data_IF_384189881724
#
_entry.id   IF_384189881724
#
_cell.length_a   1.000
_cell.length_b   1.000
_cell.length_c   1.000
_cell.angle_alpha   90.00
_cell.angle_beta   90.00
_cell.angle_gamma   90.00
#
_symmetry.space_group_name_H-M   'P 1'
#
loop_
_entity.id
_entity.type
_entity.pdbx_description
1 polymer ?
#
# COMPACT_ATOMS: atom_id res chain seq x y z
N UNK A 1 -6.11 -16.43 -0.43
CA UNK A 1 -4.98 -15.98 0.42
C UNK A 1 -5.14 -16.43 1.83
N UNK A 2 -5.96 -15.91 2.91
CA UNK A 2 -6.55 -15.40 4.21
C UNK A 2 -6.66 -17.28 5.03
N UNK A 3 -7.29 -18.20 4.37
CA UNK A 3 -7.03 -19.25 4.69
C UNK A 3 -6.26 -20.10 4.58
N UNK A 4 -4.95 -19.91 3.24
CA UNK A 4 -3.65 -20.18 4.10
C UNK A 4 -2.07 -20.07 4.92
N UNK A 5 -2.89 -18.49 5.05
CA UNK A 5 -2.28 -17.86 6.09
C UNK A 5 -2.37 -18.25 7.33
N UNK A 6 -3.39 -18.63 7.86
CA UNK A 6 -3.82 -19.30 9.07
C UNK A 6 -3.65 -20.98 9.04
N UNK A 7 -4.08 -21.41 8.37
CA UNK A 7 -3.49 -22.86 7.92
C UNK A 7 -1.73 -23.06 8.34
N UNK A 8 -0.75 -21.90 7.82
CA UNK A 8 0.22 -21.94 7.93
C UNK A 8 0.56 -21.44 9.53
N UNK A 9 -0.03 -20.83 10.43
CA UNK A 9 -0.19 -20.36 11.44
C UNK A 9 -0.50 -21.38 11.76
N UNK A 10 -1.53 -21.95 12.39
CA UNK A 10 -2.01 -22.91 13.12
C UNK A 10 -0.93 -24.39 12.97
N UNK A 11 -0.21 -25.36 11.78
CA UNK A 11 0.53 -25.76 11.38
C UNK A 11 2.10 -25.32 12.51
N UNK A 12 2.46 -23.89 12.76
CA UNK A 12 3.32 -23.49 13.53
C UNK A 12 2.96 -23.71 14.75
N UNK A 13 2.24 -23.94 15.71
CA UNK A 13 1.45 -24.09 16.51
C UNK A 13 2.46 -23.53 18.05
N UNK A 14 2.93 -21.97 17.97
CA UNK A 14 3.10 -21.25 18.55
C UNK A 14 2.53 -20.14 18.53
N UNK A 15 1.54 -19.09 19.12
CA UNK A 15 1.96 -17.81 19.09
C UNK A 15 2.37 -16.77 20.18
N UNK A 16 2.44 -15.93 19.02
CA UNK A 16 3.40 -14.87 20.20
C UNK A 16 2.25 -13.90 20.68
N UNK A 17 2.96 -13.12 21.82
CA UNK A 17 2.53 -12.06 22.91
C UNK A 17 1.77 -11.28 21.57
N UNK A 18 0.45 -11.15 22.31
CA UNK A 18 -0.12 -9.81 21.19
C UNK A 18 0.40 -8.39 21.61
N UNK A 19 0.83 -8.07 20.94
CA UNK A 19 0.90 -6.49 20.53
C UNK A 19 -0.09 -5.77 21.12
N UNK A 20 -0.03 -4.26 21.90
CA UNK A 20 -1.19 -3.99 22.79
C UNK A 20 -1.64 -3.11 21.31
N UNK A 21 -1.21 -2.89 20.06
CA UNK A 21 -2.37 -2.08 19.13
C UNK A 21 -2.88 -3.31 18.46
N UNK A 22 -2.85 -4.56 18.48
CA UNK A 22 -3.73 -5.69 18.21
C UNK A 22 -5.14 -5.62 19.31
N UNK A 23 -4.52 -5.65 20.98
CA UNK A 23 -5.51 -5.71 21.42
C UNK A 23 -6.78 -4.70 21.36
N UNK A 24 -5.97 -3.62 21.07
CA UNK A 24 -6.81 -2.03 21.25
C UNK A 24 -7.51 -2.22 19.54
N UNK A 25 -6.92 -3.08 18.60
CA UNK A 25 -8.07 -3.24 17.58
C UNK A 25 -9.06 -4.07 17.56
N UNK A 26 -8.51 -5.49 18.60
CA UNK A 26 -9.55 -6.70 18.62
C UNK A 26 -10.74 -5.84 20.06
N UNK A 27 -10.42 -5.24 20.67
CA UNK A 27 -11.38 -4.17 21.26
C UNK A 27 -12.33 -3.69 20.53
N UNK A 28 -11.56 -3.02 19.61
CA UNK A 28 -12.60 -2.05 18.65
C UNK A 28 -13.48 -2.48 17.76
N UNK A 29 -13.25 -4.04 17.17
CA UNK A 29 -13.93 -4.98 16.46
C UNK A 29 -15.04 -5.20 17.61
N UNK A 30 -14.67 -5.75 18.53
CA UNK A 30 -15.68 -6.09 19.45
C UNK A 30 -16.69 -4.96 20.15
N UNK A 31 -16.21 -3.69 20.30
CA UNK A 31 -17.03 -2.69 20.36
C UNK A 31 -17.98 -2.64 19.20
N UNK A 32 -17.38 -2.40 18.21
CA UNK A 32 -18.23 -2.41 16.59
C UNK A 32 -19.48 -3.10 16.70
N UNK A 33 -19.21 -4.69 17.08
CA UNK A 33 -19.97 -5.69 16.88
C UNK A 33 -20.83 -5.11 18.30
N UNK A 34 -21.02 -5.01 19.33
CA UNK A 34 -21.56 -4.57 20.42
C UNK A 34 -22.32 -3.12 19.41
N UNK A 35 -22.27 -2.61 19.08
CA UNK A 35 -23.07 -1.48 18.68
C UNK A 35 -23.73 -2.19 17.74
N UNK A 36 -23.85 -3.24 16.85
CA UNK A 36 -25.11 -3.90 16.15
C UNK A 36 -25.96 -3.87 17.23
N UNK A 37 -26.12 -3.77 18.27
CA UNK A 37 -27.51 -4.03 19.22
C UNK A 37 -28.60 -2.72 19.31
N UNK A 38 -27.71 -1.72 19.00
CA UNK A 38 -28.57 -0.52 19.05
C UNK A 38 -28.23 0.73 17.70
N UNK A 39 -27.82 -0.22 16.50
CA UNK A 39 -27.49 0.35 15.58
C UNK A 39 -29.00 0.97 14.93
N UNK A 40 -29.33 1.73 14.02
CA UNK A 40 -30.51 2.25 13.76
C UNK A 40 -30.64 1.75 12.11
N UNK A 41 -29.26 0.86 11.41
CA UNK A 41 -29.19 0.42 10.14
C UNK A 41 -28.31 -0.79 10.62
N UNK A 42 -29.01 -2.04 10.99
CA UNK A 42 -28.07 -3.22 11.69
C UNK A 42 -27.40 -3.90 10.29
N UNK A 43 -27.87 -3.81 9.02
CA UNK A 43 -27.10 -4.68 7.73
C UNK A 43 -25.62 -3.75 7.54
N UNK A 44 -26.17 -2.57 7.30
CA UNK A 44 -24.84 -1.59 7.22
C UNK A 44 -23.52 -1.43 8.02
N UNK A 45 -24.05 -1.72 9.49
CA UNK A 45 -23.20 -2.11 10.42
C UNK A 45 -22.56 -3.52 10.42
N UNK A 46 -23.04 -4.49 10.15
CA UNK A 46 -23.00 -5.97 10.03
C UNK A 46 -21.69 -5.77 8.49
N UNK A 47 -21.93 -5.14 7.69
CA UNK A 47 -20.80 -5.49 6.47
C UNK A 47 -19.38 -4.16 6.78
N UNK A 48 -19.97 -3.54 7.90
CA UNK A 48 -18.60 -2.79 8.35
C UNK A 48 -17.67 -3.00 9.56
N UNK A 49 -18.16 -4.35 10.13
CA UNK A 49 -18.04 -5.12 11.07
C UNK A 49 -17.22 -6.08 10.52
N UNK A 50 -17.79 -6.72 9.25
CA UNK A 50 -17.20 -8.22 8.62
C UNK A 50 -15.35 -7.83 8.04
N UNK A 51 -16.07 -5.93 7.42
CA UNK A 51 -14.69 -5.26 6.67
C UNK A 51 -13.54 -5.19 8.03
N UNK A 52 -13.95 -4.84 9.04
CA UNK A 52 -13.12 -4.92 10.44
C UNK A 52 -12.53 -5.84 10.85
N UNK A 53 -13.10 -7.01 10.85
CA UNK A 53 -12.86 -8.14 11.51
C UNK A 53 -11.92 -8.42 10.20
N UNK A 54 -11.85 -8.52 8.96
CA UNK A 54 -10.66 -8.71 7.70
C UNK A 54 -9.83 -8.23 8.02
N UNK A 55 -9.68 -6.78 8.02
CA UNK A 55 -8.54 -5.94 8.59
C UNK A 55 -7.87 -6.55 9.76
N UNK A 56 -8.72 -6.89 10.85
CA UNK A 56 -7.95 -6.97 11.90
C UNK A 56 -7.30 -8.38 11.87
N UNK A 57 -7.92 -9.36 11.38
CA UNK A 57 -7.10 -10.66 10.98
C UNK A 57 -5.90 -10.34 9.97
N UNK A 58 -6.13 -9.55 9.07
CA UNK A 58 -4.69 -9.04 7.89
C UNK A 58 -3.80 -8.55 8.97
N UNK A 59 -3.83 -7.94 9.74
CA UNK A 59 -2.78 -7.00 10.44
C UNK A 59 -2.18 -8.36 11.89
N UNK A 60 -3.29 -9.06 12.38
CA UNK A 60 -2.86 -9.88 13.25
C UNK A 60 -1.79 -11.16 12.19
N UNK A 61 -2.24 -11.33 11.28
CA UNK A 61 -1.38 -12.69 10.48
C UNK A 61 -0.36 -11.93 9.64
N UNK A 62 -0.07 -10.65 9.71
CA UNK A 62 1.22 -9.89 8.92
C UNK A 62 2.01 -9.45 10.64
N UNK A 63 1.32 -9.50 11.49
CA UNK A 63 2.17 -9.94 13.58
C UNK A 63 2.69 -10.93 13.59
N UNK A 64 2.33 -12.05 13.27
CA UNK A 64 2.22 -13.49 13.06
C UNK A 64 3.58 -13.53 12.16
N UNK A 65 3.47 -13.44 10.90
CA UNK A 65 4.10 -14.02 9.67
C UNK A 65 5.44 -13.09 9.68
N UNK A 66 5.66 -11.72 10.17
CA UNK A 66 6.67 -10.96 10.01
C UNK A 66 7.52 -10.57 11.47
N UNK A 67 7.80 -12.03 12.61
CA UNK A 67 8.87 -11.42 13.64
C UNK A 67 9.98 -10.83 13.00
N UNK A 68 10.64 -11.15 11.91
CA UNK A 68 11.61 -10.15 12.39
C UNK A 68 12.05 -9.61 10.81
N UNK A 69 13.26 -8.73 10.96
CA UNK A 69 13.65 -7.97 9.90
C UNK A 69 13.37 -8.52 8.47
N UNK A 70 13.76 -9.38 8.23
CA UNK A 70 14.03 -10.15 6.81
C UNK A 70 12.85 -10.73 6.53
N UNK A 71 11.92 -11.53 7.44
CA UNK A 71 10.55 -11.44 7.13
C UNK A 71 9.69 -10.13 6.75
N UNK A 72 10.10 -9.38 7.62
CA UNK A 72 9.06 -8.25 7.53
C UNK A 72 9.35 -7.80 5.91
N UNK A 73 10.60 -8.04 5.75
CA UNK A 73 11.72 -6.83 3.95
C UNK A 73 10.90 -8.31 2.87
N UNK A 74 10.30 -9.23 3.29
CA UNK A 74 9.65 -10.61 2.36
C UNK A 74 8.50 -9.79 2.46
N UNK A 75 7.76 -9.51 3.13
CA UNK A 75 6.61 -8.86 3.08
C UNK A 75 6.42 -7.50 2.16
N UNK A 76 7.35 -7.02 2.69
CA UNK A 76 7.55 -5.42 1.73
C UNK A 76 7.93 -5.64 0.23
N UNK A 77 8.60 -6.68 -0.13
CA UNK A 77 8.66 -6.82 -1.07
C UNK A 77 7.89 -7.37 -2.00
N UNK A 78 7.48 -8.64 -1.63
CA UNK A 78 5.64 -9.48 -2.12
C UNK A 78 4.50 -8.12 -2.60
N UNK A 79 4.16 -6.89 -1.80
CA UNK A 79 3.29 -5.92 -1.27
C UNK A 79 3.83 -5.10 -2.67
N UNK A 80 5.22 -4.70 -3.04
CA UNK A 80 5.64 -3.87 -4.27
C UNK A 80 6.04 -4.51 -5.46
N UNK A 81 5.95 -5.99 -5.25
CA UNK A 81 5.75 -6.86 -6.52
C UNK A 81 4.33 -6.97 -6.85
N UNK A 82 3.40 -6.98 -6.04
CA UNK A 82 2.00 -6.83 -6.29
C UNK A 82 1.15 -5.33 -6.88
N UNK A 83 2.48 -4.48 -6.25
CA UNK A 83 1.77 -3.13 -6.85
C UNK A 83 2.46 -2.75 -8.16
N UNK A 84 3.13 -3.91 -8.17
CA UNK A 84 3.97 -3.71 -9.79
C UNK A 84 2.73 -4.31 -10.46
N UNK A 85 2.19 -5.42 -10.55
CA UNK A 85 1.71 -5.81 -11.48
C UNK A 85 0.17 -4.96 -11.93
N UNK A 86 -0.19 -4.44 -10.42
CA UNK A 86 -1.70 -3.27 -10.64
C UNK A 86 -1.25 -2.22 -11.28
N UNK A 87 0.14 -2.11 -11.07
CA UNK A 87 0.38 -0.13 -12.34
C UNK A 87 0.87 -0.83 -13.44
N UNK A 88 1.08 -2.27 -13.83
CA UNK A 88 1.09 -2.53 -15.01
C UNK A 88 -0.29 -2.78 -16.02
N UNK A 89 -1.29 -3.26 -15.19
CA UNK A 89 -2.46 -3.17 -15.71
C UNK A 89 -3.55 -1.82 -15.88
N UNK A 90 -2.99 -0.97 -14.55
CA UNK A 90 -3.44 0.38 -15.05
C UNK A 90 -2.83 0.62 -16.47
N UNK A 91 -1.68 0.73 -16.84
CA UNK A 91 -0.86 1.47 -17.79
C UNK A 91 -1.60 0.39 -19.23
N UNK A 92 -1.72 -0.89 -19.10
CA UNK A 92 -2.49 -1.29 -20.02
C UNK A 92 -3.86 -1.35 -20.61
N UNK A 93 -4.42 -0.96 -19.93
CA UNK A 93 -5.94 0.00 -19.40
C UNK A 93 -6.08 1.07 -20.24
N UNK A 94 -4.46 2.03 -20.20
CA UNK A 94 -4.53 3.22 -20.60
C UNK A 94 -3.93 3.34 -22.28
N UNK A 95 -3.28 2.58 -22.44
CA UNK A 95 -2.84 1.76 -23.63
C UNK A 95 -4.20 1.19 -24.45
N UNK A 96 -4.44 0.78 -23.55
CA UNK A 96 -6.34 0.02 -25.05
C UNK A 96 -7.03 0.30 -24.92
N UNK A 97 -7.15 2.07 -24.26
CA UNK A 97 -8.02 2.96 -24.36
C UNK A 97 -9.24 2.73 -23.19
N UNK A 98 -9.31 1.70 -22.12
CA UNK A 98 -10.17 0.92 -21.68
C UNK A 98 -10.42 2.28 -20.24
N UNK A 99 -11.06 2.97 -20.41
CA UNK A 99 -11.46 4.27 -19.45
C UNK A 99 -11.88 3.39 -18.34
N UNK A 100 -11.81 3.32 -17.04
CA UNK A 100 -13.03 2.88 -16.10
C UNK A 100 -13.68 3.87 -15.49
N UNK A 101 -13.71 5.13 -15.91
CA UNK A 101 -14.19 6.38 -15.62
C UNK A 101 -13.96 7.56 -16.95
N UNK A 102 -14.79 8.43 -17.10
CA UNK A 102 -14.12 9.56 -18.19
C UNK A 102 -13.15 10.45 -17.86
N UNK A 103 -11.78 10.01 -18.43
CA UNK A 103 -10.36 10.19 -18.11
C UNK A 103 -9.91 9.72 -16.79
N UNK A 104 -9.90 8.51 -16.25
CA UNK A 104 -9.41 7.89 -15.47
C UNK A 104 -9.61 6.38 -15.62
N UNK A 105 -7.80 6.10 -15.33
CA UNK A 105 -7.72 4.53 -15.55
C UNK A 105 -7.45 3.92 -14.70
N UNK A 106 -7.71 2.94 -13.84
CA UNK A 106 -7.74 2.06 -13.21
C UNK A 106 -7.38 0.49 -13.65
N UNK A 107 -6.72 -0.45 -12.61
CA UNK A 107 -6.32 -1.98 -12.66
C UNK A 107 -8.09 -2.10 -12.61
N UNK A 108 -8.35 -3.64 -13.10
CA UNK A 108 -9.64 -3.99 -13.53
C UNK A 108 -10.18 -4.35 -11.74
N UNK A 109 -11.35 -4.28 -11.60
CA UNK A 109 -11.83 -4.20 -10.27
C UNK A 109 -11.81 -3.42 -9.03
N UNK A 110 -10.52 -2.11 -9.43
CA UNK A 110 -9.89 -0.91 -8.46
C UNK A 110 -11.01 0.17 -8.53
N UNK A 111 -11.00 0.91 -7.62
CA UNK A 111 -11.67 2.37 -7.26
C UNK A 111 -10.37 2.63 -7.81
N UNK A 112 -10.26 3.75 -8.69
CA UNK A 112 -8.54 4.90 -8.81
C UNK A 112 -8.07 5.35 -8.02
N UNK A 113 -9.20 5.86 -6.84
CA UNK A 113 -8.39 6.52 -5.74
C UNK A 113 -7.79 5.11 -5.17
N UNK A 114 -8.33 4.23 -4.14
CA UNK A 114 -7.40 3.31 -3.87
C UNK A 114 -6.15 2.48 -3.95
N UNK A 115 -6.52 2.76 -5.46
CA UNK A 115 -5.17 1.71 -6.04
C UNK A 115 -4.19 3.32 -5.99
N UNK A 116 -4.57 4.25 -6.74
CA UNK A 116 -3.33 5.26 -6.09
C UNK A 116 -2.80 5.44 -4.99
N UNK A 117 -3.68 5.28 -3.40
CA UNK A 117 -3.16 4.54 -2.43
C UNK A 117 -2.14 3.74 -2.12
N UNK A 118 -2.97 2.67 -2.57
CA UNK A 118 -1.91 1.53 -2.79
C UNK A 118 -0.81 1.45 -3.66
N UNK A 119 -0.49 2.09 -4.79
CA UNK A 119 0.64 2.23 -5.38
C UNK A 119 1.86 3.61 -4.65
N UNK A 120 1.12 4.34 -3.71
CA UNK A 120 1.88 5.48 -2.95
C UNK A 120 2.30 4.66 -2.12
N UNK A 121 1.70 3.57 -1.51
CA UNK A 121 2.00 2.60 -0.35
C UNK A 121 3.26 2.32 -0.60
N UNK A 122 3.43 1.86 -1.74
CA UNK A 122 4.42 0.95 -2.10
C UNK A 122 5.49 1.61 -2.49
N UNK A 123 6.03 3.08 -2.47
CA UNK A 123 7.30 4.15 -2.86
C UNK A 123 7.83 4.01 -1.64
N UNK A 124 7.46 4.36 -0.36
CA UNK A 124 8.49 4.11 1.18
C UNK A 124 8.82 2.98 1.41
N UNK A 125 7.77 1.83 0.98
CA UNK A 125 8.47 0.42 1.07
C UNK A 125 9.39 -0.15 0.20
N UNK A 126 9.40 0.22 -0.97
CA UNK A 126 10.41 -0.15 -2.17
C UNK A 126 11.59 0.73 -1.82
N UNK A 127 11.76 1.95 -1.16
CA UNK A 127 12.88 2.69 -0.84
C UNK A 127 13.49 2.32 0.16
N UNK A 128 13.14 2.11 1.28
CA UNK A 128 13.41 1.11 2.52
C UNK A 128 14.35 0.27 1.81
N UNK A 129 13.48 -0.69 1.28
CA UNK A 129 13.96 -1.75 0.34
C UNK A 129 15.37 -1.88 -0.09
N UNK A 130 15.41 -1.27 -1.03
CA UNK A 130 16.34 -0.47 -1.85
C UNK A 130 17.44 -0.02 -0.69
N UNK A 131 17.44 0.37 0.04
CA UNK A 131 18.39 1.23 0.94
C UNK A 131 18.99 -0.33 2.34
N UNK A 132 18.09 -1.14 2.19
CA UNK A 132 18.66 -2.43 2.98
C UNK A 132 19.54 -3.60 1.90
N UNK A 133 18.64 -3.82 1.00
CA UNK A 133 19.42 -4.75 0.04
C UNK A 133 20.55 -4.76 -0.42
N UNK A 134 21.11 -6.14 -0.75
CA UNK A 134 23.08 -5.84 -1.20
C UNK A 134 23.12 -6.47 -2.28
N UNK A 135 21.58 -6.69 -2.35
CA UNK A 135 21.56 -7.99 -4.23
C UNK A 135 21.15 -6.71 -5.08
N UNK A 136 21.81 -6.54 -6.24
CA UNK A 136 21.91 -5.09 -7.29
C UNK A 136 20.64 -5.05 -7.86
N UNK A 137 20.11 -6.25 -8.73
CA UNK A 137 18.73 -6.49 -8.99
C UNK A 137 17.49 -6.32 -8.01
N UNK A 138 17.62 -6.60 -6.62
CA UNK A 138 16.40 -5.71 -5.68
C UNK A 138 16.91 -4.63 -5.85
N UNK A 139 17.91 -3.60 -5.77
CA UNK A 139 17.75 -2.60 -5.53
C UNK A 139 17.65 -1.81 -6.74
N UNK A 140 17.75 -2.23 -8.27
CA UNK A 140 16.69 -1.86 -8.95
C UNK A 140 15.34 -1.73 -9.26
N UNK A 141 15.05 -2.99 -9.02
CA UNK A 141 13.60 -3.35 -9.14
C UNK A 141 12.91 -2.39 -8.02
N UNK A 142 13.38 -2.19 -6.88
CA UNK A 142 12.74 -1.14 -6.08
C UNK A 142 12.98 0.21 -6.23
N UNK A 143 13.83 0.48 -6.91
CA UNK A 143 14.37 1.98 -7.27
C UNK A 143 13.76 2.01 -8.59
N UNK A 144 13.28 1.06 -9.46
CA UNK A 144 12.15 1.18 -10.70
C UNK A 144 10.84 1.86 -10.56
N UNK A 145 10.39 1.29 -9.05
CA UNK A 145 9.36 1.34 -9.15
C UNK A 145 8.77 2.56 -8.36
N UNK A 146 9.45 3.48 -8.09
CA UNK A 146 9.13 4.77 -8.03
C UNK A 146 8.63 5.55 -8.83
N UNK A 147 9.37 5.44 -10.02
CA UNK A 147 9.13 6.40 -11.08
C UNK A 147 7.91 5.72 -11.94
N UNK A 148 7.84 4.49 -11.89
CA UNK A 148 6.41 2.83 -12.57
C UNK A 148 5.20 3.77 -11.65
N UNK A 149 5.37 3.49 -10.37
CA UNK A 149 4.04 3.84 -9.66
C UNK A 149 3.44 5.35 -9.07
N UNK A 150 4.41 6.84 -9.76
CA UNK A 150 4.32 7.62 -10.19
C UNK A 150 3.52 8.17 -11.70
N UNK A 151 4.11 7.17 -12.83
CA UNK A 151 2.93 7.24 -13.84
C UNK A 151 1.94 6.83 -13.41
N UNK A 152 1.73 5.70 -13.04
CA UNK A 152 0.48 4.69 -12.69
C UNK A 152 -0.68 5.72 -12.02
N UNK A 153 0.03 6.54 -11.18
CA UNK A 153 -1.12 7.73 -10.10
C UNK A 153 -1.26 8.66 -10.77
N UNK A 154 -0.42 9.09 -11.52
CA UNK A 154 -0.74 10.45 -12.55
C UNK A 154 -2.10 9.87 -13.41
N UNK A 155 -1.97 8.50 -13.97
CA UNK A 155 -3.26 7.80 -14.87
C UNK A 155 -4.41 7.52 -14.41
N UNK A 156 -4.27 7.43 -12.81
CA UNK A 156 -5.55 7.26 -12.25
C UNK A 156 -6.65 8.19 -11.86
N UNK A 157 -5.54 10.11 -12.30
CA UNK A 157 -5.87 10.85 -12.38
C UNK A 157 -6.69 11.51 -10.90
N UNK A 158 -6.59 10.55 -9.46
CA UNK A 158 -7.27 10.61 -7.98
C UNK A 158 -6.47 12.34 -7.47
N UNK A 159 -7.19 13.60 -7.64
CA UNK A 159 -7.01 14.48 -6.30
C UNK A 159 -6.57 13.92 -4.90
N UNK A 160 -6.77 12.94 -4.89
CA UNK A 160 -6.92 12.18 -3.53
C UNK A 160 -5.75 11.83 -3.10
N UNK A 161 -4.88 10.74 -4.29
CA UNK A 161 -3.71 10.06 -4.10
C UNK A 161 -2.74 10.86 -3.84
N UNK A 162 -2.68 12.42 -4.78
CA UNK A 162 -1.60 13.28 -4.20
C UNK A 162 -0.84 13.93 -3.37
N UNK A 163 -2.02 14.00 -2.17
CA UNK A 163 -1.15 14.33 -0.79
C UNK A 163 -0.24 13.30 -0.31
N UNK A 164 -0.95 12.15 -0.16
CA UNK A 164 -0.20 10.69 0.36
C UNK A 164 1.17 10.68 -1.21
N UNK A 165 1.05 10.65 -1.74
CA UNK A 165 2.23 10.78 -2.70
C UNK A 165 3.43 11.86 -2.45
N UNK A 166 3.28 13.15 -2.04
CA UNK A 166 3.64 14.05 -2.05
C UNK A 166 4.07 14.19 -0.29
N UNK A 167 3.60 13.14 0.53
CA UNK A 167 4.05 12.66 1.89
C UNK A 167 5.17 11.51 1.41
N UNK A 168 4.71 10.78 0.85
CA UNK A 168 5.91 9.51 0.08
C UNK A 168 7.18 9.88 -0.17
N UNK A 169 6.85 11.22 -1.09
CA UNK A 169 8.15 11.32 -1.44
C UNK A 169 8.88 11.89 -0.42
N UNK A 170 8.27 13.01 0.73
CA UNK A 170 8.89 13.92 1.28
C UNK A 170 9.73 12.75 2.30
N UNK A 171 9.55 11.70 2.85
CA UNK A 171 10.20 10.50 3.32
C UNK A 171 11.24 10.18 2.64
N UNK A 172 11.53 10.41 1.27
CA UNK A 172 12.87 10.36 0.52
C UNK A 172 14.25 10.92 0.75
N UNK A 173 13.51 12.12 1.01
CA UNK A 173 15.02 13.33 1.25
C UNK A 173 14.71 14.06 2.83
N UNK A 174 14.39 13.30 3.67
CA UNK A 174 13.88 13.07 5.11
C UNK A 174 14.88 12.09 5.71
N UNK A 175 14.45 10.71 4.83
CA UNK A 175 15.13 9.51 5.44
C UNK A 175 16.51 9.77 4.85
N UNK A 176 17.43 10.50 4.15
CA UNK A 176 18.61 10.95 3.40
C UNK A 176 19.37 12.34 3.71
N UNK A 177 19.47 12.67 4.84
CA UNK A 177 20.08 14.05 4.84
C UNK A 177 21.96 13.69 4.28
N UNK A 178 22.27 12.54 3.97
CA UNK A 178 23.51 12.10 3.40
C UNK A 178 23.47 11.53 1.53
N UNK A 179 22.75 12.09 1.11
CA UNK A 179 22.64 11.57 -0.32
C UNK A 179 22.74 12.76 -1.52
N UNK A 180 23.33 12.67 -2.71
CA UNK A 180 24.03 13.11 -3.80
C UNK A 180 22.56 13.71 -4.47
N UNK A 181 22.80 15.41 -4.95
CA UNK A 181 22.30 16.19 -5.39
C UNK A 181 21.14 15.74 -6.78
N UNK A 182 21.51 14.47 -7.50
CA UNK A 182 20.98 14.45 -8.41
C UNK A 182 19.75 13.50 -8.08
N UNK A 183 19.79 12.82 -6.76
CA UNK A 183 18.41 12.30 -6.54
C UNK A 183 17.29 13.62 -5.75
N UNK A 184 18.00 14.20 -5.21
CA UNK A 184 17.30 15.50 -4.59
C UNK A 184 16.64 15.99 -6.12
N UNK A 185 16.96 16.31 -6.90
CA UNK A 185 16.90 17.42 -8.01
C UNK A 185 15.61 15.76 -8.90
N UNK A 186 15.67 14.76 -9.43
CA UNK A 186 14.81 14.01 -9.62
C UNK A 186 13.46 14.08 -8.94
N UNK A 187 13.94 13.69 -7.27
CA UNK A 187 12.44 14.07 -6.83
C UNK A 187 11.63 15.35 -6.95
N UNK A 188 12.55 16.38 -7.19
CA UNK A 188 11.98 18.09 -7.25
C UNK A 188 11.44 18.11 -8.52
N UNK A 189 11.79 17.60 -9.27
CA UNK A 189 11.47 17.27 -10.81
C UNK A 189 10.13 16.84 -11.03
N UNK A 190 9.72 15.04 -10.82
CA UNK A 190 8.76 14.56 -10.33
C UNK A 190 7.97 15.33 -9.02
N UNK A 191 8.02 16.50 -8.03
CA UNK A 191 7.04 16.62 -7.01
C UNK A 191 6.58 17.57 -8.23
N UNK A 192 7.51 18.84 -9.03
CA UNK A 192 7.17 19.93 -9.96
C UNK A 192 6.44 19.23 -11.48
N UNK A 193 6.53 17.86 -11.88
CA UNK A 193 5.77 17.37 -12.98
C UNK A 193 4.12 17.19 -12.38
N UNK A 194 4.58 16.75 -11.07
CA UNK A 194 2.84 16.24 -10.50
C UNK A 194 2.09 17.35 -10.52
N UNK A 195 2.77 18.13 -10.10
CA UNK A 195 1.63 19.74 -9.50
C UNK A 195 1.57 20.37 -10.91
N UNK A 196 2.29 20.45 -11.99
CA UNK A 196 2.19 20.76 -13.27
C UNK A 196 0.70 19.93 -13.80
N UNK A 197 1.16 18.64 -13.86
CA UNK A 197 -0.11 18.10 -14.36
C UNK A 197 -1.75 18.34 -13.10
N UNK A 198 -1.21 18.84 -12.22
CA UNK A 198 -2.78 18.96 -11.69
C UNK A 198 -3.32 20.54 -12.34
N UNK A 199 -2.06 21.23 -12.98
CA UNK A 199 -2.96 22.27 -13.09
C UNK A 199 -3.25 22.77 -14.75
N UNK A 200 -3.50 21.56 -15.53
CA UNK A 200 -3.63 21.44 -16.52
C UNK A 200 -4.53 20.74 -16.80
#
# INVERSE_FOLDING_TARGET
>A
AFPLGVLAVLWRGRLRRLAPPLILMAAFIGWSALSMFWSIEPESTQIRTKTFLQLGLLAWLIWELAPTHERQAHLFQAYVLGAYVAAFDTIGNYLAGAATATGRFAAEGFNPNDLGFTLVLGIPMAWHLATLSRIPVLIWVNRLYVPIAMIAVTLTASRGAFLPALVALLIIPWSLTRQRWSVRAAVVVLLAGSVYAMSS
#
